data_IF_802192304316
#
_entry.id   IF_802192304316
#
_cell.length_a   1.000
_cell.length_b   1.000
_cell.length_c   1.000
_cell.angle_alpha   90.00
_cell.angle_beta   90.00
_cell.angle_gamma   90.00
#
_symmetry.space_group_name_H-M   'P 1'
#
loop_
_entity.id
_entity.type
_entity.pdbx_description
1 polymer ?
#
# COMPACT_ATOMS: atom_id res chain seq x y z
N UNK A 1 -3.65 -63.09 33.19
CA UNK A 1 -4.37 -62.52 31.50
C UNK A 1 -5.40 -61.81 31.27
N UNK A 2 -5.99 -61.66 32.87
CA UNK A 2 -7.47 -60.64 32.33
C UNK A 2 -6.35 -59.44 33.16
N UNK A 3 -6.01 -59.57 34.49
CA UNK A 3 -4.97 -58.57 35.00
C UNK A 3 -4.32 -57.86 34.10
N UNK A 4 -3.29 -58.37 33.40
CA UNK A 4 -2.22 -57.56 32.10
C UNK A 4 -3.15 -57.13 30.98
N UNK A 5 -4.40 -57.35 30.59
CA UNK A 5 -5.22 -56.62 29.48
C UNK A 5 -5.62 -55.51 30.00
N UNK A 6 -6.20 -55.67 31.59
CA UNK A 6 -6.71 -54.11 32.44
C UNK A 6 -5.28 -53.26 31.98
N UNK A 7 -4.43 -53.87 32.78
CA UNK A 7 -3.38 -52.28 32.93
C UNK A 7 -2.88 -52.17 31.63
N UNK A 8 -2.51 -52.97 30.66
CA UNK A 8 -2.52 -52.42 29.31
C UNK A 8 -3.38 -51.57 28.95
N UNK A 9 -4.26 -51.29 28.68
CA UNK A 9 -5.77 -50.86 28.42
C UNK A 9 -5.36 -49.19 29.20
N UNK A 10 -5.58 -49.27 30.36
CA UNK A 10 -5.12 -48.21 31.56
C UNK A 10 -3.89 -47.25 30.67
N UNK A 11 -2.91 -48.71 30.67
CA UNK A 11 -1.59 -47.48 30.03
C UNK A 11 -2.24 -46.83 28.97
N UNK A 12 -2.72 -47.34 27.91
CA UNK A 12 -3.27 -46.85 26.34
C UNK A 12 -4.16 -45.29 26.63
N UNK A 13 -5.48 -45.91 27.42
CA UNK A 13 -5.65 -44.60 27.58
C UNK A 13 -5.21 -43.74 28.14
N UNK A 14 -4.09 -43.40 29.20
CA UNK A 14 -3.02 -42.53 29.92
C UNK A 14 -2.67 -41.90 28.81
N UNK A 15 -1.72 -42.94 28.11
CA UNK A 15 -1.00 -42.23 26.83
C UNK A 15 -1.92 -41.39 25.66
N UNK A 16 -3.15 -41.54 25.89
CA UNK A 16 -3.83 -40.87 25.01
C UNK A 16 -4.42 -39.88 25.81
N UNK A 17 -4.58 -39.82 26.82
CA UNK A 17 -4.97 -38.47 27.40
C UNK A 17 -3.66 -37.32 27.63
N UNK A 18 -2.44 -37.97 27.78
CA UNK A 18 -0.99 -37.18 27.25
C UNK A 18 -1.16 -36.81 26.26
N UNK A 19 -1.24 -37.57 25.39
CA UNK A 19 -1.42 -37.08 23.70
C UNK A 19 -1.97 -35.74 23.19
N UNK A 20 -3.35 -36.05 23.53
CA UNK A 20 -4.77 -34.90 23.40
C UNK A 20 -4.24 -33.84 24.24
N UNK A 21 -3.52 -33.79 25.43
CA UNK A 21 -3.14 -32.60 26.63
C UNK A 21 -2.00 -31.55 26.01
N UNK A 22 -1.03 -33.50 25.01
CA UNK A 22 0.08 -32.20 24.64
C UNK A 22 -0.38 -31.48 23.21
N UNK A 23 -1.05 -32.23 22.41
CA UNK A 23 -1.49 -31.50 20.78
C UNK A 23 -2.80 -30.34 21.37
N UNK A 24 -3.22 -30.27 22.61
CA UNK A 24 -4.17 -29.12 22.47
C UNK A 24 -3.35 -28.09 23.16
N UNK A 25 -2.50 -27.84 23.94
CA UNK A 25 -1.02 -27.25 23.85
C UNK A 25 -0.85 -26.70 22.70
N UNK A 26 -0.65 -27.46 21.51
CA UNK A 26 0.68 -26.88 20.28
C UNK A 26 -0.15 -26.03 19.34
N UNK A 27 -1.55 -26.27 19.95
CA UNK A 27 -3.09 -25.78 18.46
C UNK A 27 -3.46 -23.91 19.62
N UNK A 28 -3.59 -24.45 20.98
CA UNK A 28 -3.00 -22.91 21.65
C UNK A 28 -2.26 -21.89 21.40
N UNK A 29 -1.42 -22.44 21.54
CA UNK A 29 -0.13 -21.33 21.08
C UNK A 29 -0.37 -20.55 19.68
N UNK A 30 -0.46 -20.97 18.67
CA UNK A 30 -0.61 -21.00 17.37
C UNK A 30 -2.31 -19.83 17.40
N UNK A 31 -3.25 -20.09 18.17
CA UNK A 31 -4.56 -19.63 18.63
C UNK A 31 -3.93 -17.95 18.97
N UNK A 32 -3.12 -17.92 20.12
CA UNK A 32 -2.77 -16.60 20.87
C UNK A 32 -1.94 -16.23 20.04
N UNK A 33 -1.02 -16.25 18.87
CA UNK A 33 -0.62 -15.61 18.28
C UNK A 33 -0.66 -14.57 17.23
N UNK A 34 -1.91 -16.16 16.84
CA UNK A 34 -2.82 -14.71 15.81
C UNK A 34 -3.99 -13.55 16.20
N UNK A 35 -4.24 -14.20 17.93
CA UNK A 35 -4.95 -13.34 18.19
C UNK A 35 -4.50 -12.44 18.69
N UNK A 36 -3.27 -11.93 19.00
CA UNK A 36 -1.78 -10.72 19.14
C UNK A 36 -1.93 -10.06 18.07
N UNK A 37 -1.51 -10.87 16.96
CA UNK A 37 -1.83 -10.12 15.37
C UNK A 37 -2.76 -9.38 14.99
N UNK A 38 -3.85 -10.13 15.29
CA UNK A 38 -5.41 -9.53 14.68
C UNK A 38 -5.72 -8.37 15.73
N UNK A 39 -5.07 -8.47 17.34
CA UNK A 39 -5.14 -7.26 18.24
C UNK A 39 -4.67 -5.80 17.64
N UNK A 40 -3.20 -6.24 17.11
CA UNK A 40 -2.34 -4.94 16.43
C UNK A 40 -3.15 -4.78 15.08
N UNK A 41 -3.49 -5.42 14.30
CA UNK A 41 -4.10 -5.00 13.37
C UNK A 41 -5.39 -3.93 13.36
N UNK A 42 -5.88 -4.46 14.64
CA UNK A 42 -7.10 -3.38 14.75
C UNK A 42 -6.72 -2.30 15.47
N UNK A 43 -5.79 -2.36 16.00
CA UNK A 43 -5.05 -1.01 16.56
C UNK A 43 -4.64 0.04 15.70
N UNK A 44 -3.44 -0.68 15.02
CA UNK A 44 -3.06 0.15 13.74
C UNK A 44 -4.31 1.09 13.01
N UNK A 45 -5.23 -0.13 12.24
CA UNK A 45 -6.33 0.54 11.83
C UNK A 45 -7.12 1.97 12.00
N UNK A 46 -7.59 2.01 13.37
CA UNK A 46 -7.88 2.93 14.06
C UNK A 46 -7.33 4.30 14.08
N UNK A 47 -5.93 4.03 14.22
CA UNK A 47 -4.90 4.95 13.91
C UNK A 47 -5.03 5.58 12.68
N UNK A 48 -4.94 4.69 11.50
CA UNK A 48 -5.00 5.09 10.03
C UNK A 48 -6.54 5.83 9.77
N UNK A 49 -7.54 5.47 10.61
CA UNK A 49 -8.55 6.25 10.86
C UNK A 49 -8.46 7.46 11.06
N UNK A 50 -7.27 7.76 12.14
CA UNK A 50 -7.81 9.21 12.47
C UNK A 50 -6.45 9.85 11.80
N UNK A 51 -5.64 9.57 11.29
CA UNK A 51 -4.76 10.45 10.43
C UNK A 51 -5.27 10.48 9.07
N UNK A 52 -6.18 10.02 8.68
CA UNK A 52 -7.21 10.08 7.18
C UNK A 52 -7.89 10.93 7.54
N UNK A 53 -8.76 11.15 8.99
CA UNK A 53 -9.39 12.14 9.22
C UNK A 53 -8.67 13.75 9.16
N UNK A 54 -7.36 13.32 10.07
CA UNK A 54 -6.38 14.60 9.83
C UNK A 54 -5.96 15.37 8.99
N UNK A 55 -5.64 14.42 7.89
CA UNK A 55 -5.16 14.69 6.46
C UNK A 55 -6.10 15.21 5.66
N UNK A 56 -7.53 14.27 5.68
CA UNK A 56 -8.72 15.33 5.12
C UNK A 56 -9.43 16.42 5.80
N UNK A 57 -9.07 17.09 6.73
CA UNK A 57 -8.69 18.08 7.72
C UNK A 57 -7.51 19.13 6.61
N UNK A 58 -6.65 18.67 6.85
CA UNK A 58 -5.16 19.92 6.84
C UNK A 58 -5.93 19.78 5.08
N UNK A 59 -5.94 19.07 4.04
CA UNK A 59 -6.39 19.29 2.70
C UNK A 59 -7.79 19.78 2.10
N UNK A 60 -8.54 20.35 3.32
CA UNK A 60 -9.66 20.99 2.61
C UNK A 60 -9.56 22.35 1.69
N UNK A 61 -9.90 21.70 0.48
CA UNK A 61 -9.67 22.80 -0.34
C UNK A 61 -9.95 24.38 0.12
N UNK A 62 -10.78 24.54 0.46
CA UNK A 62 -11.34 25.71 1.21
C UNK A 62 -10.43 26.38 2.38
N UNK A 63 -9.62 25.56 2.71
CA UNK A 63 -8.63 26.08 3.88
C UNK A 63 -7.44 26.38 3.35
N UNK A 64 -6.89 25.61 1.85
CA UNK A 64 -5.96 25.74 1.30
C UNK A 64 -6.13 26.80 0.20
N UNK A 65 -6.87 27.35 -0.07
CA UNK A 65 -7.07 28.62 -0.71
C UNK A 65 -7.33 29.65 0.33
N UNK A 66 -7.48 29.76 1.54
CA UNK A 66 -7.50 30.63 2.45
C UNK A 66 -6.13 30.66 3.33
N UNK A 67 -5.17 30.09 3.39
CA UNK A 67 -3.55 29.67 3.26
C UNK A 67 -2.90 30.23 1.96
N UNK A 68 -3.23 30.69 0.92
CA UNK A 68 -2.96 30.91 -0.17
C UNK A 68 -2.83 32.14 -0.78
N UNK A 69 -4.60 32.88 -0.03
CA UNK A 69 -4.19 33.90 0.02
C UNK A 69 -3.65 34.77 1.39
N UNK A 70 -3.61 34.42 2.35
CA UNK A 70 -2.66 34.62 3.12
C UNK A 70 -1.21 34.83 2.83
N UNK A 71 -0.78 33.92 2.07
CA UNK A 71 0.73 34.13 1.86
C UNK A 71 0.88 34.34 0.26
N UNK A 72 0.16 35.31 -0.50
CA UNK A 72 -0.10 35.29 -1.61
C UNK A 72 1.22 36.25 -2.25
N UNK A 73 1.61 37.04 -1.30
CA UNK A 73 3.00 37.70 -1.67
C UNK A 73 4.14 36.66 -1.69
N UNK A 74 4.39 35.33 -1.24
CA UNK A 74 4.96 34.82 -2.09
C UNK A 74 4.92 33.35 -2.88
N UNK A 75 3.59 33.41 -2.58
CA UNK A 75 3.49 32.52 -3.11
C UNK A 75 2.25 32.41 -4.84
N UNK A 76 2.55 33.49 -5.49
CA UNK A 76 1.32 34.20 -6.30
C UNK A 76 0.46 33.28 -7.41
N UNK A 77 -0.12 32.14 -6.57
CA UNK A 77 -1.40 31.01 -6.59
C UNK A 77 -2.42 31.92 -6.82
N UNK A 78 -2.84 31.47 -8.22
CA UNK A 78 -4.08 31.88 -8.44
C UNK A 78 -5.15 30.80 -8.73
N UNK A 79 -6.30 30.58 -8.12
CA UNK A 79 -7.32 29.52 -8.52
C UNK A 79 -7.54 28.89 -9.99
N UNK A 80 -7.07 27.82 -9.82
CA UNK A 80 -7.60 27.32 -11.53
C UNK A 80 -8.83 27.21 -12.07
N UNK A 81 -8.94 27.91 -13.23
CA UNK A 81 -10.76 28.49 -14.09
C UNK A 81 -10.94 27.20 -14.09
N UNK A 82 -12.44 26.52 -14.34
CA UNK A 82 -12.31 25.31 -15.50
C UNK A 82 -12.49 25.18 -17.08
N UNK A 83 -11.44 26.47 -17.28
CA UNK A 83 -11.71 26.61 -18.68
C UNK A 83 -9.84 26.81 -19.42
N UNK A 84 -9.59 26.64 -17.82
CA UNK A 84 -7.92 26.85 -18.24
C UNK A 84 -7.40 25.52 -18.38
N UNK A 85 -8.06 24.33 -18.45
CA UNK A 85 -7.50 22.72 -18.64
C UNK A 85 -7.80 22.45 -20.27
N UNK A 86 -7.22 22.38 -21.26
CA UNK A 86 -7.15 22.10 -22.39
C UNK A 86 -7.09 20.95 -22.71
N UNK A 87 -7.56 20.24 -23.70
CA UNK A 87 -7.64 18.75 -24.33
C UNK A 87 -6.40 18.36 -24.44
N UNK A 88 -5.83 16.99 -24.40
CA UNK A 88 -4.23 16.26 -24.87
C UNK A 88 -4.31 16.97 -26.63
N UNK A 89 -5.17 16.25 -27.22
CA UNK A 89 -5.22 16.75 -28.95
C UNK A 89 -5.48 18.17 -29.22
N UNK A 90 -6.02 19.17 -28.53
CA UNK A 90 -5.86 20.75 -28.64
C UNK A 90 -4.48 21.63 -28.22
N UNK A 91 -3.17 20.53 -28.01
CA UNK A 91 -1.79 20.84 -27.68
C UNK A 91 -1.35 20.96 -28.98
N UNK A 92 -1.02 22.61 -29.70
CA UNK A 92 0.05 22.77 -30.44
C UNK A 92 1.44 22.16 -30.26
N UNK A 93 2.23 20.92 -30.56
CA UNK A 93 3.08 20.47 -30.61
C UNK A 93 3.68 20.80 -31.66
N UNK A 94 5.49 21.34 -31.30
CA UNK A 94 6.59 22.17 -32.55
C UNK A 94 6.21 20.51 -33.51
N UNK A 95 6.82 21.34 -34.62
CA UNK A 95 6.69 20.84 -35.66
C UNK A 95 8.18 19.59 -35.18
N UNK A 96 8.61 18.43 -35.53
CA UNK A 96 9.87 18.13 -35.51
C UNK A 96 10.64 18.75 -35.84
N UNK A 97 12.14 18.62 -35.35
CA UNK A 97 13.04 19.33 -36.36
C UNK A 97 13.66 18.28 -37.63
N UNK A 98 13.68 18.87 -38.86
CA UNK A 98 14.01 18.20 -39.83
C UNK A 98 15.00 17.71 -39.66
N UNK A 99 15.12 16.23 -40.11
CA UNK A 99 16.30 15.52 -40.07
C UNK A 99 17.25 15.54 -40.48
N UNK A 100 18.23 15.97 -39.52
CA UNK A 100 19.60 16.40 -39.87
C UNK A 100 20.41 16.19 -40.88
N UNK A 101 20.29 17.26 -41.69
CA UNK A 101 20.36 16.70 -43.53
C UNK A 101 21.61 16.10 -43.83
N UNK A 102 21.25 14.80 -44.40
CA UNK A 102 22.51 13.60 -44.83
C UNK A 102 23.50 14.39 -45.19
N UNK A 103 24.58 15.21 -44.94
CA UNK A 103 25.90 15.62 -45.20
C UNK A 103 26.60 14.09 -45.66
N UNK A 104 26.48 13.85 -46.46
CA UNK A 104 27.60 12.55 -47.41
C UNK A 104 27.22 12.14 -48.35
N UNK A 105 26.27 12.75 -49.41
CA UNK A 105 26.26 12.16 -50.34
C UNK A 105 26.41 13.08 -52.01
N UNK A 106 27.72 13.83 -51.78
CA UNK A 106 28.50 14.56 -53.09
C UNK A 106 29.62 13.48 -53.86
N UNK A 107 28.85 13.23 -54.25
CA UNK A 107 29.65 12.70 -55.42
C UNK A 107 31.32 12.44 -55.75
N UNK A 108 32.06 11.42 -55.17
CA UNK A 108 33.30 11.31 -55.74
C UNK A 108 32.93 10.79 -57.88
N UNK A 109 33.73 12.32 -57.90
CA UNK A 109 34.09 11.76 -59.68
C UNK A 109 34.90 12.85 -60.22
N UNK A 110 35.63 13.44 -60.05
CA UNK A 110 36.48 14.38 -61.49
C UNK A 110 37.72 13.80 -61.19
N UNK A 111 38.68 13.74 -62.23
CA UNK A 111 38.41 14.13 -63.66
C UNK A 111 38.59 13.47 -65.03
#
# INVERSE_FOLDING_TARGET
MRTLTFLGCILVVMGLAFWAYRENYRTQASISEMAQVQREIALLRDDLGVLRAEWSYLNRPARLRELVDLNFDRLQLVPLEAGQTVDLGNIDYPAPPPPPAAEGETEEQQP
#
